data_IF_096420174261
#
_entry.id   IF_096420174261
#
_cell.length_a   1.000
_cell.length_b   1.000
_cell.length_c   1.000
_cell.angle_alpha   90.00
_cell.angle_beta   90.00
_cell.angle_gamma   90.00
#
_symmetry.space_group_name_H-M   'P 1'
#
loop_
_entity.id
_entity.type
_entity.pdbx_description
1 polymer ?
#
# COMPACT_ATOMS: atom_id res chain seq x y z
N UNK A 1 20.08 -54.24 -58.33
CA UNK A 1 20.61 -54.04 -57.14
C UNK A 1 20.04 -52.40 -57.01
N UNK A 2 18.73 -52.46 -56.28
CA UNK A 2 17.76 -50.95 -56.40
C UNK A 2 18.36 -50.90 -55.10
N UNK A 3 18.81 -49.43 -55.04
CA UNK A 3 19.17 -48.32 -54.29
C UNK A 3 18.05 -47.46 -53.54
N UNK A 4 17.75 -47.45 -52.40
CA UNK A 4 16.29 -47.09 -52.30
C UNK A 4 16.80 -45.69 -51.37
N UNK A 5 16.54 -44.41 -51.60
CA UNK A 5 17.40 -43.37 -51.48
C UNK A 5 15.88 -42.86 -50.44
N UNK A 6 15.84 -42.91 -48.50
CA UNK A 6 15.35 -42.60 -47.92
C UNK A 6 15.72 -41.14 -47.87
N UNK A 7 14.74 -39.78 -48.11
CA UNK A 7 14.36 -38.69 -48.04
C UNK A 7 13.88 -38.41 -46.79
N UNK A 8 14.60 -37.99 -45.47
CA UNK A 8 14.43 -37.16 -44.15
C UNK A 8 13.39 -36.14 -44.68
N UNK A 9 12.18 -36.17 -44.35
CA UNK A 9 11.65 -34.46 -44.15
C UNK A 9 12.06 -33.79 -42.87
N UNK A 10 13.27 -33.32 -42.71
CA UNK A 10 13.18 -32.40 -41.47
C UNK A 10 11.95 -31.37 -41.76
N UNK A 11 11.08 -31.56 -40.50
CA UNK A 11 10.27 -30.39 -40.03
C UNK A 11 10.61 -29.22 -39.09
N UNK A 12 11.32 -28.08 -39.57
CA UNK A 12 11.89 -27.56 -38.93
C UNK A 12 10.33 -26.48 -38.52
N UNK A 13 9.97 -27.01 -37.02
CA UNK A 13 9.14 -26.20 -36.74
C UNK A 13 9.61 -25.14 -36.07
N UNK A 14 9.50 -23.82 -36.88
CA UNK A 14 9.74 -22.61 -36.33
C UNK A 14 8.64 -22.01 -35.27
N UNK A 15 8.94 -22.34 -33.65
CA UNK A 15 8.70 -21.85 -32.78
C UNK A 15 8.29 -20.29 -32.99
N UNK A 16 7.40 -19.29 -33.68
CA UNK A 16 7.60 -18.00 -33.71
C UNK A 16 6.92 -17.81 -32.24
N UNK A 17 7.64 -17.65 -31.35
CA UNK A 17 7.17 -17.51 -30.36
C UNK A 17 6.61 -15.71 -30.13
N UNK A 18 5.39 -15.79 -30.48
CA UNK A 18 5.12 -14.30 -30.44
C UNK A 18 5.08 -13.70 -29.19
N UNK A 19 5.86 -12.21 -29.96
CA UNK A 19 6.36 -11.45 -28.91
C UNK A 19 4.92 -10.54 -28.29
N UNK A 20 4.90 -10.42 -26.64
CA UNK A 20 3.64 -9.61 -25.97
C UNK A 20 3.97 -8.68 -26.45
N UNK A 21 5.16 -7.85 -26.69
CA UNK A 21 5.46 -6.40 -27.53
C UNK A 21 4.80 -6.13 -28.75
N UNK A 22 4.21 -7.31 -29.46
CA UNK A 22 4.26 -6.78 -30.97
C UNK A 22 3.38 -5.93 -31.06
N UNK A 23 1.72 -5.35 -30.84
CA UNK A 23 1.01 -4.90 -31.05
C UNK A 23 0.56 -4.30 -29.34
N UNK A 24 1.47 -4.16 -28.32
CA UNK A 24 1.50 -3.50 -26.92
C UNK A 24 0.78 -2.32 -27.00
N UNK A 25 1.06 -1.32 -27.56
CA UNK A 25 0.79 -0.01 -27.88
C UNK A 25 -0.56 0.35 -27.97
N UNK A 26 -0.85 -0.37 -29.45
CA UNK A 26 -2.53 -0.69 -30.02
C UNK A 26 -3.49 -1.33 -29.22
N UNK A 27 -3.15 -2.33 -28.28
CA UNK A 27 -3.54 -3.24 -28.18
C UNK A 27 -4.20 -2.20 -26.29
N UNK A 28 -3.22 -1.89 -26.05
CA UNK A 28 -3.39 -1.01 -24.37
C UNK A 28 -4.42 0.56 -25.16
N UNK A 29 -4.22 0.89 -25.92
CA UNK A 29 -4.91 2.15 -26.42
C UNK A 29 -6.36 1.77 -26.84
N UNK A 30 -6.79 0.38 -27.15
CA UNK A 30 -7.91 0.17 -27.49
C UNK A 30 -8.52 -0.52 -25.68
N UNK A 31 -7.88 -0.86 -25.06
CA UNK A 31 -7.88 -1.27 -23.53
C UNK A 31 -8.74 -0.44 -22.71
N UNK A 32 -8.02 1.18 -23.14
CA UNK A 32 -8.07 2.17 -22.09
C UNK A 32 -9.55 2.71 -21.82
N UNK A 33 -9.88 2.38 -22.83
CA UNK A 33 -11.84 3.28 -22.62
C UNK A 33 -12.17 2.51 -21.65
N UNK A 34 -11.84 0.98 -21.59
CA UNK A 34 -12.56 0.27 -20.49
C UNK A 34 -12.07 0.45 -19.37
N UNK A 35 -10.23 0.46 -18.96
CA UNK A 35 -9.62 0.84 -17.55
C UNK A 35 -10.53 2.14 -17.17
N UNK A 36 -10.40 3.31 -17.85
CA UNK A 36 -10.80 4.62 -17.57
C UNK A 36 -12.64 4.19 -16.85
N UNK A 37 -13.11 3.30 -17.58
CA UNK A 37 -14.58 3.26 -17.33
C UNK A 37 -14.81 2.52 -16.05
N UNK A 38 -13.63 1.70 -15.76
CA UNK A 38 -13.76 0.17 -14.54
C UNK A 38 -13.28 1.51 -13.47
N UNK A 39 -12.34 2.60 -13.92
CA UNK A 39 -11.97 3.07 -12.54
C UNK A 39 -13.15 4.55 -12.36
N UNK A 40 -13.68 4.83 -13.11
CA UNK A 40 -15.01 5.81 -12.55
C UNK A 40 -16.27 4.79 -11.89
N UNK A 41 -16.51 3.89 -12.48
CA UNK A 41 -17.50 3.12 -12.05
C UNK A 41 -17.04 2.95 -10.16
N UNK A 42 -15.82 2.35 -9.96
CA UNK A 42 -15.62 2.09 -8.64
C UNK A 42 -15.28 3.37 -7.85
N UNK A 43 -14.75 4.47 -8.27
CA UNK A 43 -14.76 5.90 -7.64
C UNK A 43 -16.05 6.39 -7.63
N UNK A 44 -16.81 5.99 -8.31
CA UNK A 44 -18.38 6.57 -8.00
C UNK A 44 -19.61 5.52 -6.24
N UNK A 45 -18.73 4.37 -6.60
CA UNK A 45 -19.25 3.85 -5.81
C UNK A 45 -18.31 3.07 -4.73
N UNK A 46 -17.49 3.93 -3.67
CA UNK A 46 -16.38 3.63 -3.05
C UNK A 46 -17.11 2.66 -1.63
N UNK A 47 -16.27 1.63 -1.32
CA UNK A 47 -16.18 0.91 -0.14
C UNK A 47 -15.47 0.64 1.06
N UNK A 48 -15.29 0.67 2.12
CA UNK A 48 -14.74 0.81 3.13
C UNK A 48 -14.14 -0.75 3.24
N UNK A 49 -12.91 -1.14 4.14
CA UNK A 49 -12.01 -1.74 4.22
C UNK A 49 -12.89 -2.81 4.71
N UNK A 50 -12.94 -3.99 4.22
CA UNK A 50 -13.53 -5.59 4.05
C UNK A 50 -15.45 -5.29 3.80
N UNK A 51 -15.48 -4.28 3.03
CA UNK A 51 -16.66 -4.10 2.86
C UNK A 51 -16.81 -3.55 1.56
N UNK A 52 -15.83 -4.09 0.52
CA UNK A 52 -15.35 -3.58 -1.03
C UNK A 52 -16.35 -4.94 -1.96
N UNK A 53 -17.84 -5.12 -1.41
CA UNK A 53 -18.38 -6.56 -1.72
C UNK A 53 -18.76 -6.36 -3.19
N UNK A 54 -19.00 -5.14 -3.95
CA UNK A 54 -19.55 -4.45 -5.11
C UNK A 54 -18.39 -4.87 -5.90
N UNK A 55 -17.33 -4.36 -5.90
CA UNK A 55 -15.88 -4.00 -6.03
C UNK A 55 -15.52 -5.67 -6.25
N UNK A 56 -14.97 -6.39 -5.38
CA UNK A 56 -15.08 -7.64 -5.21
C UNK A 56 -15.87 -8.38 -6.26
N UNK A 57 -16.92 -8.24 -6.68
CA UNK A 57 -17.59 -8.85 -7.61
C UNK A 57 -17.43 -8.41 -9.20
N UNK A 58 -17.32 -6.92 -8.95
CA UNK A 58 -16.97 -6.84 -10.51
C UNK A 58 -15.62 -7.56 -10.87
N UNK A 59 -14.77 -7.28 -10.23
CA UNK A 59 -13.51 -8.14 -10.61
C UNK A 59 -13.40 -9.44 -10.39
N UNK A 60 -14.46 -10.20 -9.36
CA UNK A 60 -14.93 -12.33 -9.92
C UNK A 60 -15.49 -11.79 -11.23
N UNK A 61 -16.45 -10.85 -11.67
CA UNK A 61 -16.99 -11.60 -12.79
C UNK A 61 -16.05 -11.09 -14.36
N UNK A 62 -15.37 -9.93 -13.95
CA UNK A 62 -14.24 -9.62 -15.00
C UNK A 62 -12.91 -10.89 -15.73
N UNK A 63 -12.49 -11.27 -14.10
CA UNK A 63 -11.68 -12.19 -14.46
C UNK A 63 -12.29 -13.41 -15.06
N UNK A 64 -13.07 -13.84 -14.44
CA UNK A 64 -13.95 -15.22 -14.60
C UNK A 64 -14.55 -15.01 -16.52
N UNK A 65 -15.07 -13.99 -17.04
CA UNK A 65 -15.31 -13.52 -18.32
C UNK A 65 -14.11 -13.87 -19.14
N UNK A 66 -12.60 -13.26 -18.44
CA UNK A 66 -11.70 -13.86 -19.14
C UNK A 66 -11.32 -15.13 -19.32
N UNK A 67 -11.73 -16.42 -18.82
CA UNK A 67 -11.39 -17.86 -18.39
C UNK A 67 -10.21 -18.00 -17.07
N UNK A 68 -10.13 -16.78 -16.56
CA UNK A 68 -9.17 -17.28 -15.18
C UNK A 68 -9.95 -17.39 -13.90
N UNK A 69 -8.91 -18.62 -13.57
CA UNK A 69 -9.42 -19.64 -12.32
C UNK A 69 -9.20 -18.38 -11.15
N UNK A 70 -10.41 -18.02 -10.26
CA UNK A 70 -11.34 -17.32 -9.41
C UNK A 70 -11.13 -17.69 -8.24
N UNK A 71 -10.58 -17.32 -7.20
CA UNK A 71 -11.63 -18.07 -5.48
C UNK A 71 -11.48 -16.25 -5.32
N UNK A 72 -12.53 -16.27 -4.14
CA UNK A 72 -13.05 -15.00 -3.25
C UNK A 72 -12.88 -15.25 -2.27
N UNK A 73 -13.80 -14.47 -1.30
CA UNK A 73 -13.64 -14.23 0.01
C UNK A 73 -12.69 -14.80 0.94
N UNK A 74 -11.41 -13.82 0.39
CA UNK A 74 -10.27 -14.08 0.51
C UNK A 74 -9.91 -12.22 1.98
N UNK A 75 -9.83 -13.18 2.66
CA UNK A 75 -9.51 -11.91 4.05
C UNK A 75 -10.94 -10.73 3.94
N UNK A 76 -11.99 -11.36 3.76
CA UNK A 76 -13.41 -11.03 3.63
C UNK A 76 -14.04 -10.75 1.98
N UNK A 77 -13.06 -10.18 1.66
CA UNK A 77 -13.89 -9.16 -0.06
C UNK A 77 -12.48 -9.78 -0.49
N UNK A 78 -11.20 -9.97 -0.16
CA UNK A 78 -10.25 -10.24 -1.73
C UNK A 78 -10.54 -11.32 -2.82
N UNK A 79 -9.98 -10.91 -3.86
CA UNK A 79 -9.92 -11.88 -4.80
C UNK A 79 -8.74 -12.31 -5.19
N UNK A 80 -8.26 -13.65 -5.73
CA UNK A 80 -7.26 -13.83 -6.60
C UNK A 80 -7.50 -14.46 -7.69
N UNK A 81 -6.90 -13.91 -8.33
CA UNK A 81 -6.69 -14.61 -10.14
C UNK A 81 -5.55 -15.67 -10.36
N UNK A 82 -5.75 -16.79 -10.95
CA UNK A 82 -4.60 -17.24 -11.49
C UNK A 82 -4.74 -17.37 -13.14
N UNK A 83 -3.98 -16.78 -14.00
CA UNK A 83 -3.53 -17.01 -15.11
C UNK A 83 -2.41 -18.44 -15.50
N UNK A 84 -2.84 -19.21 -16.45
CA UNK A 84 -1.46 -20.06 -16.60
C UNK A 84 -1.24 -19.50 -18.29
N UNK A 85 -0.28 -19.58 -18.34
CA UNK A 85 0.41 -19.20 -19.73
C UNK A 85 0.46 -20.33 -20.41
N UNK A 86 0.80 -20.26 -21.38
CA UNK A 86 1.01 -21.54 -22.44
C UNK A 86 2.73 -21.81 -22.37
N UNK A 87 3.35 -21.17 -21.99
CA UNK A 87 5.00 -21.54 -22.07
C UNK A 87 5.90 -21.70 -20.79
N UNK A 88 6.54 -22.78 -19.91
CA UNK A 88 6.65 -22.97 -18.75
C UNK A 88 7.65 -21.74 -18.95
N UNK A 89 7.78 -21.58 -17.25
CA UNK A 89 8.12 -20.28 -16.39
C UNK A 89 7.66 -20.37 -15.11
N UNK A 90 8.37 -19.30 -14.18
CA UNK A 90 7.66 -19.34 -13.04
C UNK A 90 6.16 -18.43 -12.92
N UNK A 91 5.68 -18.60 -10.91
CA UNK A 91 4.69 -17.81 -11.20
C UNK A 91 5.21 -16.23 -10.63
N UNK A 92 4.55 -15.51 -11.14
CA UNK A 92 4.71 -14.63 -10.74
C UNK A 92 3.36 -13.48 -9.89
N UNK A 93 3.81 -12.92 -9.14
CA UNK A 93 2.31 -12.17 -8.49
C UNK A 93 2.31 -10.86 -9.10
N UNK A 94 0.38 -9.99 -9.10
CA UNK A 94 0.82 -8.57 -9.04
C UNK A 94 -0.59 -7.69 -8.32
N UNK A 95 -0.04 -7.34 -7.90
CA UNK A 95 -0.86 -6.80 -6.59
C UNK A 95 -1.76 -5.12 -6.97
N UNK A 96 -3.01 -4.78 -6.51
CA UNK A 96 -3.83 -3.85 -6.31
C UNK A 96 -4.67 -4.24 -5.38
N UNK A 97 -4.80 -3.03 -4.29
CA UNK A 97 -5.26 -2.34 -3.14
C UNK A 97 -7.07 -2.61 -3.98
N UNK A 98 -7.97 -2.16 -2.85
CA UNK A 98 -9.55 -2.14 -3.52
C UNK A 98 -10.27 -1.41 -2.53
N UNK A 99 -9.86 -0.90 -0.93
CA UNK A 99 -10.76 0.18 -0.05
C UNK A 99 -10.44 0.95 -0.55
N UNK A 100 -11.72 2.03 -0.06
CA UNK A 100 -12.20 3.70 0.15
C UNK A 100 -11.58 3.78 1.36
N UNK A 101 -11.46 5.20 1.81
CA UNK A 101 -11.29 6.16 3.11
C UNK A 101 -12.93 6.41 3.37
N UNK A 102 -12.81 6.85 4.43
CA UNK A 102 -13.78 7.67 5.05
C UNK A 102 -13.65 9.19 5.09
N UNK A 103 -13.43 9.83 3.68
CA UNK A 103 -13.66 10.96 3.19
C UNK A 103 -14.78 11.68 2.90
N UNK A 104 -15.17 12.60 3.01
CA UNK A 104 -15.97 13.67 2.07
C UNK A 104 -15.16 13.84 1.04
N UNK A 105 -15.79 13.35 -0.08
CA UNK A 105 -15.30 13.84 -1.60
C UNK A 105 -15.78 15.29 -1.93
N UNK A 106 -14.58 16.21 -2.32
CA UNK A 106 -14.99 17.71 -3.00
C UNK A 106 -14.34 17.90 -4.43
N UNK A 107 -13.98 17.07 -4.87
CA UNK A 107 -13.78 17.26 -6.43
C UNK A 107 -13.98 17.65 -7.17
N UNK A 108 -15.38 17.65 -7.17
CA UNK A 108 -16.63 17.80 -8.25
C UNK A 108 -16.22 17.46 -9.81
N UNK A 109 -15.94 16.09 -9.77
CA UNK A 109 -16.09 15.05 -10.87
C UNK A 109 -16.85 14.83 -11.64
N UNK A 110 -17.53 14.38 -13.04
CA UNK A 110 -18.48 14.14 -13.01
C UNK A 110 -19.22 12.86 -12.43
N UNK A 111 -18.21 11.71 -11.79
CA UNK A 111 -18.36 10.45 -11.09
C UNK A 111 -17.68 11.10 -9.72
N UNK A 112 -18.13 11.58 -9.11
CA UNK A 112 -17.77 12.41 -7.69
C UNK A 112 -18.72 11.18 -6.62
N UNK A 113 -17.99 10.47 -6.02
CA UNK A 113 -18.43 10.10 -4.79
C UNK A 113 -19.74 10.75 -4.05
N UNK A 114 -20.74 9.82 -4.25
CA UNK A 114 -21.78 10.68 -3.03
C UNK A 114 -22.50 9.63 -1.98
N UNK A 115 -21.62 8.55 -1.95
CA UNK A 115 -22.28 7.14 -0.73
C UNK A 115 -21.38 7.61 0.51
N UNK A 116 -22.11 7.41 1.26
CA UNK A 116 -21.99 8.31 3.02
C UNK A 116 -22.27 6.43 3.46
N UNK A 117 -22.03 6.68 4.72
CA UNK A 117 -21.82 5.42 5.60
C UNK A 117 -21.73 6.05 7.14
N UNK A 118 -21.88 4.97 7.97
CA UNK A 118 -21.35 5.05 9.38
C UNK A 118 -20.14 4.28 9.64
N UNK A 119 -19.28 5.28 9.88
CA UNK A 119 -17.74 5.21 10.38
C UNK A 119 -17.90 5.17 11.50
N UNK A 120 -17.00 4.55 12.82
CA UNK A 120 -17.02 4.77 14.32
C UNK A 120 -17.94 5.36 14.65
N UNK A 121 -19.33 5.16 14.78
CA UNK A 121 -20.55 5.98 15.13
C UNK A 121 -20.86 7.22 14.38
N UNK A 122 -20.54 7.61 13.56
CA UNK A 122 -20.57 8.80 13.04
C UNK A 122 -20.92 8.95 10.98
N UNK A 123 -21.57 9.76 10.93
CA UNK A 123 -22.26 9.35 9.17
C UNK A 123 -20.70 10.58 8.54
N UNK A 124 -20.35 9.83 6.93
CA UNK A 124 -19.10 9.80 6.83
C UNK A 124 -19.77 9.55 5.90
N UNK A 125 -18.82 10.92 4.69
CA UNK A 125 -18.55 10.39 3.11
C UNK A 125 -17.58 9.48 3.08
N UNK A 126 -17.48 8.75 1.63
CA UNK A 126 -16.29 7.32 1.72
C UNK A 126 -16.03 8.13 -0.28
N UNK A 127 -14.76 7.83 -0.28
CA UNK A 127 -13.98 8.17 -1.38
C UNK A 127 -12.72 7.23 -1.54
N UNK A 128 -12.42 7.05 -2.41
CA UNK A 128 -11.11 6.79 -3.66
C UNK A 128 -10.31 7.62 -3.05
N UNK A 129 -10.01 8.12 -1.94
CA UNK A 129 -8.97 9.35 -1.71
C UNK A 129 -7.23 8.94 -1.76
N UNK A 130 -7.27 7.33 -1.85
CA UNK A 130 -5.48 6.80 -2.02
C UNK A 130 -5.29 6.17 -3.56
N UNK A 131 -6.78 6.27 -4.23
CA UNK A 131 -5.93 5.89 -6.03
C UNK A 131 -6.70 4.52 -5.83
N UNK A 132 -6.98 3.88 -4.84
CA UNK A 132 -7.30 1.73 -5.40
C UNK A 132 -8.23 1.79 -6.49
N UNK A 133 -8.83 2.52 -6.33
CA UNK A 133 -9.91 2.49 -7.91
C UNK A 133 -8.97 2.43 -9.28
N UNK A 134 -8.17 3.35 -9.13
CA UNK A 134 -7.11 3.71 -10.62
C UNK A 134 -5.96 1.93 -10.47
N UNK A 135 -5.69 1.37 -9.52
CA UNK A 135 -5.07 0.32 -8.56
C UNK A 135 -5.83 -0.99 -9.70
N UNK A 136 -7.10 -1.24 -9.17
CA UNK A 136 -8.11 -2.09 -9.38
C UNK A 136 -8.16 -1.97 -10.91
N UNK A 137 -8.31 -1.07 -11.54
CA UNK A 137 -8.71 -0.90 -12.86
C UNK A 137 -7.52 -0.98 -13.60
N UNK A 138 -6.33 -0.44 -13.43
CA UNK A 138 -5.23 -0.68 -13.96
C UNK A 138 -4.90 -2.28 -14.23
N UNK A 139 -5.34 -3.29 -12.89
CA UNK A 139 -4.88 -4.51 -12.74
C UNK A 139 -5.93 -5.39 -13.49
N UNK A 140 -7.25 -4.95 -13.51
CA UNK A 140 -8.38 -5.34 -14.88
C UNK A 140 -7.79 -5.69 -15.76
N UNK A 141 -7.46 -4.11 -16.48
CA UNK A 141 -6.69 -3.84 -17.47
C UNK A 141 -5.64 -4.94 -18.19
N UNK A 142 -4.60 -4.87 -17.32
CA UNK A 142 -3.39 -6.09 -17.06
C UNK A 142 -4.13 -7.54 -17.40
N UNK A 143 -4.63 -8.13 -16.51
CA UNK A 143 -5.92 -9.41 -16.72
C UNK A 143 -6.05 -9.56 -18.26
N UNK A 144 -7.16 -8.32 -18.61
CA UNK A 144 -7.50 -8.80 -19.43
C UNK A 144 -6.62 -8.67 -21.23
N UNK A 145 -5.12 -8.12 -21.03
CA UNK A 145 -4.16 -7.95 -22.06
C UNK A 145 -3.81 -9.20 -21.89
N UNK A 146 -3.21 -9.33 -20.29
CA UNK A 146 -2.01 -10.84 -20.74
C UNK A 146 -3.45 -12.59 -20.86
N UNK A 147 -4.69 -12.11 -20.68
CA UNK A 147 -5.38 -13.38 -21.15
C UNK A 147 -5.48 -13.57 -22.44
N UNK A 148 -5.90 -12.26 -22.92
CA UNK A 148 -5.68 -12.25 -25.08
C UNK A 148 -4.34 -13.04 -25.03
N UNK A 149 -3.07 -12.61 -24.61
CA UNK A 149 -1.69 -12.87 -25.13
C UNK A 149 -1.25 -13.89 -24.47
N UNK A 150 -2.26 -14.93 -24.17
CA UNK A 150 -1.61 -16.03 -23.17
C UNK A 150 -0.85 -16.96 -23.74
N UNK A 151 -0.73 -17.26 -24.97
CA UNK A 151 0.50 -17.73 -25.49
C UNK A 151 1.82 -17.66 -25.54
N UNK A 152 1.83 -16.45 -24.99
CA UNK A 152 2.84 -15.42 -25.29
C UNK A 152 3.80 -15.58 -23.41
N UNK A 153 2.91 -15.75 -22.27
CA UNK A 153 2.90 -15.93 -21.35
C UNK A 153 4.29 -16.60 -21.10
N UNK A 154 5.45 -17.20 -20.46
CA UNK A 154 5.84 -17.75 -19.74
C UNK A 154 5.60 -18.10 -18.24
N UNK A 155 5.04 -18.98 -17.70
CA UNK A 155 4.92 -19.46 -16.19
C UNK A 155 2.93 -18.72 -15.99
N UNK A 156 3.27 -18.47 -15.10
CA UNK A 156 1.70 -18.19 -14.24
C UNK A 156 1.93 -16.83 -13.88
N UNK A 157 0.57 -16.50 -13.98
CA UNK A 157 0.55 -14.68 -13.19
C UNK A 157 -0.36 -14.77 -12.05
N UNK A 158 -0.13 -14.47 -10.94
CA UNK A 158 -1.43 -14.20 -9.81
C UNK A 158 -1.76 -13.51 -9.76
N UNK A 159 -2.53 -12.11 -10.32
CA UNK A 159 -3.50 -11.54 -9.40
C UNK A 159 -3.88 -11.79 -8.09
N UNK A 160 -3.51 -10.57 -7.57
CA UNK A 160 -4.28 -9.92 -5.91
C UNK A 160 -5.24 -8.77 -6.00
N UNK A 161 -6.37 -8.58 -5.69
CA UNK A 161 -7.10 -7.93 -5.39
C UNK A 161 -7.33 -7.80 -3.93
N UNK A 162 -6.72 -6.80 -3.31
CA UNK A 162 -6.92 -6.91 -1.59
C UNK A 162 -7.52 -5.81 -1.29
N UNK A 163 -8.18 -6.63 -0.24
CA UNK A 163 -9.03 -5.77 0.47
C UNK A 163 -8.28 -4.90 1.98
N UNK A 164 -8.81 -3.68 2.36
CA UNK A 164 -8.49 -3.11 3.58
C UNK A 164 -7.16 -2.89 4.34
N UNK A 165 -6.33 -2.36 2.74
CA UNK A 165 -5.22 -1.75 2.68
C UNK A 165 -5.22 -0.43 4.04
N UNK A 166 -5.76 0.08 3.81
CA UNK A 166 -6.21 1.35 4.99
C UNK A 166 -6.19 0.90 6.26
N UNK A 167 -6.80 -0.20 6.39
CA UNK A 167 -6.99 -1.11 7.97
C UNK A 167 -8.29 -1.31 7.71
N UNK A 168 -8.29 -2.83 8.42
CA UNK A 168 -9.86 -2.86 9.02
C UNK A 168 -10.67 -2.22 10.11
N UNK A 169 -11.98 -2.77 9.83
CA UNK A 169 -12.90 -2.17 10.94
C UNK A 169 -12.19 -2.77 12.47
N UNK A 170 -12.41 -2.17 13.42
CA UNK A 170 -12.32 -2.04 14.82
C UNK A 170 -12.72 -3.51 15.06
N UNK A 171 -11.75 -4.50 15.79
CA UNK A 171 -12.09 -5.72 16.14
C UNK A 171 -12.23 -6.70 15.16
N UNK A 172 -11.83 -6.47 13.40
CA UNK A 172 -11.81 -7.69 12.14
C UNK A 172 -9.92 -7.65 12.31
N UNK A 173 -9.66 -8.83 11.48
CA UNK A 173 -8.34 -8.76 10.81
C UNK A 173 -8.35 -8.31 9.31
N UNK A 174 -7.65 -7.85 8.44
CA UNK A 174 -7.90 -7.28 6.90
C UNK A 174 -6.27 -7.59 6.20
N UNK A 175 -6.63 -7.09 5.27
CA UNK A 175 -5.77 -6.82 4.56
C UNK A 175 -4.53 -7.62 3.87
N UNK A 176 -2.99 -7.62 3.63
CA UNK A 176 -2.44 -8.83 3.15
C UNK A 176 -1.66 -9.72 3.84
N UNK A 177 -1.54 -9.42 5.55
CA UNK A 177 -1.68 -10.18 6.72
C UNK A 177 -2.53 -11.39 6.62
N UNK A 178 -3.64 -10.56 6.63
CA UNK A 178 -4.74 -11.94 6.27
C UNK A 178 -4.94 -12.91 4.97
N UNK A 179 -4.85 -11.82 4.02
CA UNK A 179 -4.52 -12.83 2.98
C UNK A 179 -3.22 -14.00 2.86
N UNK A 180 -2.06 -13.76 3.86
CA UNK A 180 -0.95 -14.50 3.68
C UNK A 180 -1.91 -15.50 4.80
N UNK A 181 -2.13 -15.39 5.74
CA UNK A 181 -2.80 -16.15 7.13
C UNK A 181 -3.58 -16.86 6.29
N UNK A 182 -4.42 -16.90 5.45
CA UNK A 182 -5.09 -17.57 4.71
C UNK A 182 -4.21 -18.48 3.71
N UNK A 183 -2.94 -18.78 3.22
CA UNK A 183 -2.34 -19.10 2.60
C UNK A 183 -2.33 -19.02 1.54
N UNK A 184 -2.51 -18.14 0.59
CA UNK A 184 -2.43 -17.51 -0.60
C UNK A 184 -1.30 -17.68 -1.31
N UNK A 185 0.14 -17.45 -0.73
CA UNK A 185 1.09 -18.01 -1.04
C UNK A 185 1.67 -19.20 -1.04
N UNK A 186 1.44 -20.16 -0.35
CA UNK A 186 1.70 -21.39 -0.01
C UNK A 186 0.48 -22.61 -1.36
N UNK A 187 -0.64 -21.61 -1.46
CA UNK A 187 -1.04 -22.42 -2.23
C UNK A 187 -0.83 -22.04 -3.82
N UNK A 188 0.07 -20.99 -3.95
CA UNK A 188 0.35 -20.79 -5.38
C UNK A 188 1.56 -20.20 -5.80
N UNK A 189 2.67 -20.42 -4.63
CA UNK A 189 3.76 -20.07 -4.41
C UNK A 189 4.49 -19.42 -5.85
N UNK A 190 3.91 -18.39 -5.19
CA UNK A 190 4.81 -17.04 -6.53
C UNK A 190 6.25 -16.93 -5.94
N UNK A 191 7.46 -16.58 -7.14
CA UNK A 191 8.70 -15.99 -6.81
C UNK A 191 9.10 -14.95 -6.76
N UNK A 192 8.17 -14.01 -6.85
CA UNK A 192 8.02 -12.57 -6.93
C UNK A 192 6.81 -11.79 -6.70
N UNK A 193 6.98 -11.00 -6.21
CA UNK A 193 5.11 -9.51 -5.72
C UNK A 193 5.92 -8.04 -6.63
N UNK A 194 5.19 -7.88 -7.55
CA UNK A 194 5.16 -7.08 -7.79
C UNK A 194 3.90 -5.79 -7.70
N UNK A 195 3.65 -4.54 -7.02
CA UNK A 195 2.77 -3.53 -6.46
C UNK A 195 2.49 -2.10 -7.07
N UNK A 196 2.07 -1.42 -7.52
CA UNK A 196 1.77 -0.09 -7.99
C UNK A 196 1.01 0.48 -7.03
N UNK A 197 1.51 1.65 -6.62
CA UNK A 197 1.08 3.29 -5.86
C UNK A 197 0.20 4.01 -6.63
N UNK A 198 -0.08 4.76 -7.35
CA UNK A 198 -0.35 6.11 -7.45
C UNK A 198 -0.12 7.13 -6.65
N UNK A 199 0.55 8.51 -7.19
CA UNK A 199 1.09 9.29 -6.60
C UNK A 199 0.91 10.63 -7.02
N UNK A 200 1.03 11.81 -6.59
CA UNK A 200 0.54 12.89 -6.61
C UNK A 200 1.98 13.89 -7.36
N UNK A 201 2.50 13.11 -7.90
CA UNK A 201 3.63 13.33 -9.22
C UNK A 201 3.39 13.69 -10.43
N UNK A 202 4.50 14.54 -11.43
CA UNK A 202 4.45 14.54 -12.31
C UNK A 202 3.37 13.27 -13.44
N UNK A 203 2.76 13.48 -14.10
CA UNK A 203 1.87 12.42 -15.26
C UNK A 203 2.53 11.62 -15.65
N UNK A 204 2.08 10.28 -15.72
CA UNK A 204 2.93 8.93 -16.47
C UNK A 204 4.23 8.80 -15.76
N UNK A 205 4.99 9.27 -14.47
CA UNK A 205 5.85 9.30 -14.57
C UNK A 205 6.30 8.13 -13.17
N UNK A 206 7.27 6.99 -13.94
CA UNK A 206 7.54 5.67 -13.07
C UNK A 206 8.36 6.44 -12.22
N UNK A 207 8.28 5.46 -10.74
CA UNK A 207 9.20 5.43 -9.35
C UNK A 207 9.72 4.19 -8.99
N UNK A 208 10.94 4.13 -8.81
CA UNK A 208 10.97 2.47 -7.70
C UNK A 208 11.94 3.25 -6.76
N UNK A 209 12.24 3.07 -5.66
CA UNK A 209 13.24 2.97 -4.49
C UNK A 209 13.95 1.52 -4.27
N UNK A 210 15.12 0.74 -4.61
CA UNK A 210 15.64 -0.23 -3.88
C UNK A 210 15.60 0.22 -2.46
N UNK A 211 15.44 -1.00 -1.54
CA UNK A 211 15.43 -1.14 -0.14
C UNK A 211 14.54 -0.47 0.33
N UNK A 212 14.60 -0.17 1.72
CA UNK A 212 13.21 0.27 2.30
C UNK A 212 12.63 1.46 1.68
N UNK A 213 11.66 1.16 1.25
CA UNK A 213 10.73 2.02 -0.02
C UNK A 213 9.83 2.89 1.15
N UNK A 214 9.06 2.53 2.16
CA UNK A 214 7.97 3.04 3.01
C UNK A 214 8.44 2.76 4.28
N UNK A 215 7.73 3.02 5.25
CA UNK A 215 8.10 3.31 7.11
C UNK A 215 7.35 1.98 7.28
N UNK A 216 8.01 1.90 8.22
CA UNK A 216 7.14 0.68 9.45
C UNK A 216 6.22 1.70 9.96
N UNK A 217 5.10 1.25 9.90
CA UNK A 217 4.57 2.12 11.07
C UNK A 217 3.71 0.96 12.35
N UNK A 218 3.91 1.84 13.28
CA UNK A 218 3.23 1.26 14.59
C UNK A 218 2.77 2.87 15.23
N UNK A 219 1.66 2.04 16.37
CA UNK A 219 0.71 3.23 16.83
C UNK A 219 1.28 2.84 18.15
N UNK A 220 1.82 4.03 19.48
CA UNK A 220 1.46 3.28 20.91
C UNK A 220 0.81 3.83 21.72
N UNK A 221 0.59 3.43 22.94
CA UNK A 221 -0.24 4.31 24.04
C UNK A 221 -0.06 3.82 24.80
N UNK A 222 0.21 5.25 26.14
CA UNK A 222 0.93 4.90 27.24
C UNK A 222 -0.33 5.43 28.06
N UNK A 223 -0.35 5.04 29.14
CA UNK A 223 -1.49 4.79 30.16
C UNK A 223 -0.85 5.36 31.36
N UNK A 224 -1.16 6.24 32.11
CA UNK A 224 -0.65 7.17 33.09
C UNK A 224 -1.90 6.82 34.23
N UNK A 225 -1.70 6.43 35.42
CA UNK A 225 -2.47 6.15 36.61
C UNK A 225 -1.82 7.29 37.82
N UNK A 226 -2.48 7.96 38.35
CA UNK A 226 -2.18 9.07 39.12
C UNK A 226 -3.46 8.51 40.53
N UNK A 227 -3.36 9.52 41.68
CA UNK A 227 -4.44 9.84 42.43
C UNK A 227 -5.54 10.75 42.44
N UNK A 228 -5.85 10.84 42.12
CA UNK A 228 -7.47 11.77 41.88
C UNK A 228 -7.54 12.69 43.72
N UNK A 229 -7.44 13.86 43.30
CA UNK A 229 -7.87 15.04 44.22
C UNK A 229 -8.22 16.26 43.95
N UNK A 230 -8.34 17.11 44.77
CA UNK A 230 -9.10 18.50 44.88
C UNK A 230 -7.77 19.51 43.94
N UNK A 231 -8.11 20.20 43.29
CA UNK A 231 -7.09 21.30 42.08
C UNK A 231 -6.37 22.21 43.34
N UNK A 232 -7.15 22.07 44.62
CA UNK A 232 -5.97 23.34 45.55
C UNK A 232 -5.25 22.56 46.45
N UNK A 233 -5.39 21.27 46.36
CA UNK A 233 -4.51 19.92 47.66
C UNK A 233 -3.78 19.41 47.15
N UNK A 234 -3.15 19.58 45.71
CA UNK A 234 -2.45 18.34 44.64
C UNK A 234 -1.61 17.47 45.87
N UNK A 235 -0.84 18.11 46.68
CA UNK A 235 0.54 17.02 47.79
C UNK A 235 -0.70 16.04 48.22
N UNK A 236 -2.47 15.79 47.99
CA UNK A 236 -2.85 14.77 48.53
C UNK A 236 -3.41 14.02 47.95
N UNK A 237 -2.79 13.81 46.48
CA UNK A 237 -2.93 12.85 45.35
C UNK A 237 -1.59 12.81 44.91
N UNK A 238 -1.54 12.32 43.46
CA UNK A 238 -0.58 12.28 42.10
C UNK A 238 -1.25 12.31 41.30
N UNK A 239 -0.24 13.62 40.31
CA UNK A 239 -1.14 14.11 39.32
C UNK A 239 -0.16 13.24 38.20
N UNK A 240 -1.32 12.76 37.50
CA UNK A 240 -1.37 12.22 36.03
C UNK A 240 -0.76 13.36 35.07
N UNK A 241 -1.38 14.18 35.16
CA UNK A 241 -1.32 15.58 34.38
C UNK A 241 0.45 16.06 33.60
N UNK A 242 0.56 16.27 35.14
CA UNK A 242 2.41 16.96 35.26
C UNK A 242 2.89 14.93 34.93
N UNK A 243 3.12 14.22 34.97
CA UNK A 243 3.52 12.86 34.51
C UNK A 243 3.27 12.89 32.48
N UNK A 244 2.11 13.38 32.44
CA UNK A 244 1.97 13.44 30.72
C UNK A 244 2.51 14.65 30.32
N UNK A 245 2.73 15.90 31.08
CA UNK A 245 3.95 16.84 30.28
C UNK A 245 5.71 16.37 30.23
N UNK A 246 6.02 15.44 31.40
CA UNK A 246 7.22 15.44 31.28
C UNK A 246 7.41 14.02 30.17
N UNK A 247 6.18 13.19 29.96
CA UNK A 247 7.00 12.26 29.00
C UNK A 247 6.79 12.68 27.40
N UNK A 248 5.50 13.78 27.61
CA UNK A 248 5.92 14.44 26.15
C UNK A 248 7.21 15.19 25.77
N UNK A 249 7.60 15.60 26.56
CA UNK A 249 9.08 16.24 26.50
C UNK A 249 10.34 15.36 26.55
N UNK A 250 10.10 14.25 27.09
CA UNK A 250 10.98 13.05 26.87
C UNK A 250 11.14 12.07 25.88
N UNK A 251 9.90 12.04 25.53
CA UNK A 251 9.14 11.48 24.25
C UNK A 251 10.01 12.30 23.09
N UNK A 252 10.29 13.45 23.23
CA UNK A 252 10.66 14.53 22.12
C UNK A 252 12.08 14.15 22.02
N UNK A 253 12.92 13.42 22.83
CA UNK A 253 14.23 13.56 22.70
C UNK A 253 14.63 12.23 22.50
N UNK A 254 13.74 11.71 22.37
CA UNK A 254 13.96 10.34 21.64
C UNK A 254 14.78 10.14 20.05
N UNK A 255 13.82 11.02 18.98
CA UNK A 255 14.87 11.28 17.67
C UNK A 255 15.84 12.54 17.59
N UNK A 256 15.57 12.87 18.40
CA UNK A 256 16.61 14.60 18.75
C UNK A 256 18.27 14.13 19.24
N UNK A 257 17.86 13.00 20.26
CA UNK A 257 19.33 12.74 21.28
C UNK A 257 19.85 11.33 21.03
N UNK A 258 19.10 10.11 20.79
CA UNK A 258 19.17 9.15 21.33
C UNK A 258 19.54 8.31 20.18
N UNK A 259 19.23 8.03 18.77
CA UNK A 259 19.24 7.58 17.50
C UNK A 259 19.82 8.25 16.38
N UNK A 260 20.34 7.53 15.58
CA UNK A 260 21.49 8.23 14.17
C UNK A 260 20.47 8.16 13.32
N UNK A 261 20.10 9.35 13.34
CA UNK A 261 19.28 9.45 12.07
C UNK A 261 19.45 9.65 10.45
N UNK A 262 21.48 9.83 11.24
CA UNK A 262 22.12 9.87 9.50
C UNK A 262 21.78 8.43 8.87
N UNK A 263 22.15 7.54 9.49
CA UNK A 263 21.73 6.36 8.96
C UNK A 263 20.54 5.78 8.85
N UNK A 264 19.97 5.74 9.82
CA UNK A 264 18.20 5.45 10.12
C UNK A 264 17.07 6.35 10.58
N UNK A 265 16.43 7.52 9.42
CA UNK A 265 15.68 7.83 10.05
C UNK A 265 14.19 7.64 10.73
N UNK A 266 13.66 8.63 11.48
CA UNK A 266 12.78 8.10 12.32
C UNK A 266 11.59 9.18 12.39
N UNK A 267 10.38 8.83 12.88
CA UNK A 267 9.68 9.71 13.53
C UNK A 267 8.75 9.04 14.81
N UNK A 268 8.42 9.80 15.70
CA UNK A 268 8.27 9.65 17.55
C UNK A 268 7.21 10.67 16.96
N UNK A 269 5.70 10.77 17.28
CA UNK A 269 4.82 11.70 17.49
C UNK A 269 3.86 11.13 18.48
N UNK A 270 3.73 12.38 19.20
CA UNK A 270 2.66 12.09 20.02
C UNK A 270 1.25 13.12 18.96
N UNK A 271 0.30 12.16 18.89
CA UNK A 271 -1.02 12.55 18.20
C UNK A 271 -2.28 13.13 18.79
N UNK A 272 -2.32 12.49 20.04
CA UNK A 272 -3.33 12.63 21.16
C UNK A 272 -2.96 12.25 22.54
N UNK A 273 -3.85 13.22 23.67
CA UNK A 273 -3.53 13.33 24.52
C UNK A 273 -5.26 13.60 25.48
N UNK A 274 -5.25 12.79 26.40
CA UNK A 274 -6.74 12.30 27.01
C UNK A 274 -6.18 12.49 28.63
N UNK A 275 -6.73 13.70 29.30
CA UNK A 275 -6.49 14.18 30.44
C UNK A 275 -7.94 14.79 31.18
N UNK A 276 -8.01 14.42 32.49
CA UNK A 276 -8.75 15.27 33.51
C UNK A 276 -10.51 15.85 32.34
N UNK A 277 -11.63 15.84 33.60
CA UNK A 277 -12.69 16.89 32.90
C UNK A 277 -13.05 18.08 33.38
N UNK A 278 -12.83 18.42 34.38
CA UNK A 278 -12.68 20.09 35.22
C UNK A 278 -11.33 20.90 35.80
N UNK A 279 -11.17 21.79 35.81
CA UNK A 279 -10.22 22.35 36.09
C UNK A 279 -9.55 22.74 37.97
N UNK A 280 -10.69 22.39 38.39
CA UNK A 280 -10.84 22.39 39.77
C UNK A 280 -10.16 20.83 40.26
N UNK A 281 -10.63 19.51 39.45
CA UNK A 281 -10.05 18.36 39.81
C UNK A 281 -8.55 17.83 39.28
N UNK A 282 -7.26 17.72 40.20
CA UNK A 282 -6.59 16.35 39.63
C UNK A 282 -7.34 15.13 39.09
N UNK A 283 -7.37 14.80 37.85
CA UNK A 283 -7.60 13.19 37.50
C UNK A 283 -6.99 11.84 37.82
N UNK A 284 -7.77 11.26 37.98
CA UNK A 284 -7.27 9.65 38.49
C UNK A 284 -6.05 9.03 37.68
N UNK A 285 -6.38 9.39 36.10
CA UNK A 285 -5.51 8.56 35.06
C UNK A 285 -5.56 10.37 34.18
N UNK A 286 -4.79 9.48 33.25
CA UNK A 286 -4.25 10.18 31.54
C UNK A 286 -3.90 9.30 30.58
N UNK A 287 -4.19 9.71 29.31
CA UNK A 287 -3.60 8.23 27.97
C UNK A 287 -2.81 9.80 27.05
N UNK A 288 -1.82 9.16 26.72
CA UNK A 288 -0.94 9.55 25.67
C UNK A 288 -1.45 8.84 24.32
N UNK A 289 -1.77 8.95 23.17
CA UNK A 289 -1.49 7.66 21.56
C UNK A 289 -0.38 8.68 21.03
N UNK A 290 0.50 7.82 20.25
CA UNK A 290 1.00 8.19 19.07
C UNK A 290 1.64 7.38 18.43
N UNK A 291 2.45 8.25 17.28
CA UNK A 291 2.86 6.58 16.42
C UNK A 291 4.53 6.67 15.99
N UNK A 292 5.09 5.58 15.48
CA UNK A 292 6.11 5.54 14.98
C UNK A 292 6.69 5.29 13.71
N UNK A 293 7.07 5.77 13.07
CA UNK A 293 7.49 5.40 11.73
C UNK A 293 9.31 5.07 11.71
N UNK A 294 9.52 4.08 11.25
CA UNK A 294 11.28 3.02 10.71
C UNK A 294 11.36 2.92 9.54
N UNK A 295 12.60 2.81 8.52
CA UNK A 295 13.22 1.86 8.13
C UNK A 295 13.93 0.60 8.25
N UNK A 296 14.21 0.49 9.48
CA UNK A 296 14.65 -0.57 10.66
C UNK A 296 14.35 -1.29 11.40
N UNK A 297 13.69 -2.30 11.17
CA UNK A 297 13.48 -3.24 12.32
C UNK A 297 14.11 -3.30 13.66
N UNK A 298 15.42 -2.96 13.88
CA UNK A 298 16.15 -3.18 14.76
C UNK A 298 16.20 -1.28 15.63
N UNK A 299 16.29 -0.62 14.73
CA UNK A 299 15.93 1.17 15.29
C UNK A 299 14.24 1.01 15.72
N UNK A 300 13.45 0.22 15.39
CA UNK A 300 12.09 0.12 15.94
C UNK A 300 12.05 -0.87 17.46
N UNK A 301 12.84 -1.65 17.39
CA UNK A 301 13.24 -2.10 18.83
C UNK A 301 13.67 -1.20 19.40
N UNK A 302 14.40 -0.49 18.82
CA UNK A 302 15.30 0.42 19.89
C UNK A 302 14.18 1.20 20.48
N UNK A 303 13.68 2.01 19.71
CA UNK A 303 12.73 3.11 20.01
C UNK A 303 11.64 2.61 21.19
N UNK A 304 11.08 1.54 20.88
CA UNK A 304 10.15 0.99 22.00
C UNK A 304 11.05 0.78 23.01
N UNK A 305 12.04 0.00 23.70
CA UNK A 305 12.78 -0.07 24.76
C UNK A 305 13.50 1.68 25.15
N UNK A 306 13.62 2.46 24.69
CA UNK A 306 13.37 3.81 24.82
C UNK A 306 12.12 4.50 25.41
N UNK A 307 11.08 4.28 25.10
CA UNK A 307 9.50 4.50 25.54
C UNK A 307 9.47 3.88 26.25
N UNK A 308 9.86 2.41 27.00
CA UNK A 308 9.53 1.92 28.35
C UNK A 308 10.74 2.51 29.34
N UNK A 309 12.09 3.08 28.89
CA UNK A 309 12.70 3.38 29.82
C UNK A 309 12.54 4.97 30.20
N UNK A 310 11.95 6.17 29.08
CA UNK A 310 11.27 6.91 29.28
C UNK A 310 10.05 6.86 30.68
N UNK A 311 8.90 5.71 30.04
CA UNK A 311 7.91 5.72 30.72
C UNK A 311 8.73 5.49 32.26
N UNK A 312 9.27 4.45 32.28
CA UNK A 312 9.60 4.33 33.72
C UNK A 312 10.26 5.29 34.20
N UNK A 313 11.31 6.13 34.47
CA UNK A 313 11.78 7.29 34.67
C UNK A 313 10.69 7.89 35.30
N UNK A 314 9.89 8.39 34.34
CA UNK A 314 9.08 9.10 35.11
C UNK A 314 8.13 9.20 35.53
N UNK A 315 7.94 7.76 35.81
CA UNK A 315 6.82 6.92 37.10
C UNK A 315 7.46 6.96 38.37
N UNK A 316 8.63 6.91 38.02
CA UNK A 316 9.48 6.86 39.80
C UNK A 316 9.83 8.37 40.17
N UNK A 317 9.85 9.33 38.96
CA UNK A 317 10.11 10.74 39.69
C UNK A 317 8.98 11.54 40.08
N UNK A 318 7.58 11.14 39.36
CA UNK A 318 5.81 11.53 39.88
C UNK A 318 5.28 10.72 40.25
N UNK A 319 5.41 9.40 41.00
CA UNK A 319 4.70 8.70 41.69
C UNK A 319 4.13 7.85 41.16
N UNK A 320 3.33 8.22 40.00
CA UNK A 320 2.46 7.24 39.27
C UNK A 320 2.53 6.43 38.30
N UNK A 321 1.95 5.26 38.05
CA UNK A 321 2.10 4.19 37.28
C UNK A 321 1.61 3.93 35.76
N UNK A 322 3.09 3.84 35.43
CA UNK A 322 2.65 4.29 33.47
C UNK A 322 2.61 2.31 33.12
N UNK A 323 1.96 2.39 31.98
CA UNK A 323 2.03 1.22 31.24
C UNK A 323 2.09 1.94 30.11
N UNK A 324 3.18 0.97 29.16
CA UNK A 324 3.10 0.97 27.56
C UNK A 324 2.64 -0.04 27.01
N UNK A 325 1.65 0.10 25.80
CA UNK A 325 0.91 -0.67 24.89
C UNK A 325 1.57 -0.33 23.78
N UNK A 326 2.54 -1.20 22.42
CA UNK A 326 2.98 -0.94 21.60
C UNK A 326 1.80 -1.56 20.46
N UNK A 327 2.11 -0.95 19.57
CA UNK A 327 0.88 -2.30 18.12
C UNK A 327 -0.27 -1.98 17.80
N UNK A 328 -0.45 -0.63 18.45
CA UNK A 328 -2.13 -0.67 18.94
C UNK A 328 -3.41 -0.25 17.59
N UNK A 329 -3.92 -1.36 17.16
CA UNK A 329 -4.46 -1.13 16.48
C UNK A 329 -3.93 -1.74 14.65
N UNK A 330 -2.38 -2.96 14.94
CA UNK A 330 -2.08 -3.19 14.09
C UNK A 330 -0.72 -2.87 13.66
N UNK A 331 0.16 -3.41 13.40
CA UNK A 331 1.50 -2.81 12.95
C UNK A 331 1.82 -3.31 11.29
N UNK A 332 2.67 -2.01 10.70
CA UNK A 332 2.69 -2.61 9.47
C UNK A 332 4.53 -2.49 9.05
N UNK A 333 5.17 -3.69 8.41
CA UNK A 333 6.55 -4.00 8.20
C UNK A 333 7.03 -2.71 7.15
N UNK A 334 8.46 -2.34 7.09
CA UNK A 334 9.34 -1.66 5.75
C UNK A 334 8.63 -2.71 4.99
N UNK A 335 7.82 -1.11 4.18
CA UNK A 335 8.11 -2.16 2.18
C UNK A 335 9.77 -1.69 1.92
N UNK A 336 9.84 -3.20 2.03
CA UNK A 336 11.39 -3.47 1.31
C UNK A 336 10.85 -3.83 0.00
N UNK A 337 11.64 -2.65 -1.02
CA UNK A 337 11.83 -3.84 -2.19
C UNK A 337 13.18 -4.25 -2.55
N UNK A 338 13.34 -5.09 -2.66
CA UNK A 338 14.54 -6.38 -3.06
C UNK A 338 15.17 -5.75 -4.24
N UNK A 339 16.75 -4.73 -3.56
CA UNK A 339 18.06 -4.67 -4.44
C UNK A 339 18.24 -4.97 -5.85
N UNK A 340 18.07 -6.49 -5.72
CA UNK A 340 18.37 -7.34 -6.89
C UNK A 340 17.26 -7.39 -8.15
N UNK A 341 16.21 -7.28 -7.15
CA UNK A 341 14.58 -7.57 -8.24
C UNK A 341 14.60 -6.27 -9.00
N UNK A 342 14.64 -5.48 -8.07
CA UNK A 342 14.47 -3.97 -8.64
C UNK A 342 15.91 -3.80 -9.91
N UNK A 343 17.11 -3.66 -9.66
CA UNK A 343 18.27 -3.82 -10.63
C UNK A 343 17.89 -4.95 -11.76
N UNK A 344 17.29 -5.98 -11.36
CA UNK A 344 16.72 -6.46 -12.76
C UNK A 344 15.87 -6.04 -13.97
N UNK A 345 14.82 -5.39 -13.12
CA UNK A 345 13.17 -5.10 -13.24
C UNK A 345 13.43 -3.59 -13.46
N UNK A 346 13.64 -2.60 -13.39
CA UNK A 346 13.77 -1.32 -13.57
C UNK A 346 13.83 -0.64 -15.05
N UNK A 347 14.76 -1.64 -15.64
CA UNK A 347 14.64 -1.36 -17.35
C UNK A 347 13.00 -1.81 -17.81
N UNK A 348 12.45 -2.48 -17.16
CA UNK A 348 10.59 -2.56 -17.46
C UNK A 348 10.31 -1.47 -17.81
N UNK A 349 10.10 -0.55 -16.23
CA UNK A 349 9.72 0.29 -15.81
C UNK A 349 10.12 1.35 -16.97
N UNK A 350 11.40 2.04 -17.20
CA UNK A 350 11.72 2.59 -18.56
C UNK A 350 11.16 2.49 -19.45
N UNK A 351 11.26 1.36 -20.24
CA UNK A 351 10.54 0.82 -21.60
C UNK A 351 8.56 0.90 -21.17
N UNK A 352 8.18 1.13 -20.26
CA UNK A 352 7.12 1.29 -20.16
C UNK A 352 6.63 2.81 -19.80
N UNK A 353 7.44 4.04 -19.51
CA UNK A 353 7.70 5.41 -19.34
C UNK A 353 8.42 5.73 -19.92
N UNK A 354 9.07 5.85 -21.08
CA UNK A 354 10.42 6.37 -21.98
C UNK A 354 10.47 8.16 -21.45
N UNK A 355 11.47 8.01 -21.43
CA UNK A 355 11.57 9.24 -20.48
C UNK A 355 11.32 10.11 -19.27
N UNK A 356 10.52 9.18 -18.40
CA UNK A 356 9.70 9.71 -17.27
C UNK A 356 9.70 8.42 -16.06
N UNK A 357 10.73 7.87 -16.11
CA UNK A 357 11.49 7.05 -15.05
C UNK A 357 12.46 7.64 -14.39
N UNK A 358 12.47 7.89 -12.99
CA UNK A 358 13.81 7.86 -12.29
C UNK A 358 13.36 6.87 -10.65
N UNK A 359 14.67 6.51 -10.31
CA UNK A 359 14.89 5.62 -9.44
C UNK A 359 15.32 6.36 -8.06
N UNK A 360 14.58 7.14 -6.99
CA UNK A 360 14.27 7.50 -5.88
C UNK A 360 15.60 7.33 -5.03
N UNK A 361 16.37 8.00 -4.17
CA UNK A 361 16.81 7.60 -2.88
C UNK A 361 16.43 8.01 -1.68
N UNK A 362 14.78 8.41 -1.40
CA UNK A 362 14.70 8.81 -0.38
C UNK A 362 13.27 7.94 -0.18
N UNK A 363 13.10 7.50 1.14
CA UNK A 363 12.04 6.58 1.25
C UNK A 363 10.66 7.36 1.91
N UNK A 364 9.73 6.72 1.55
CA UNK A 364 8.35 7.65 1.92
C UNK A 364 8.23 7.46 3.22
N UNK A 365 7.52 7.86 4.13
CA UNK A 365 7.34 8.13 5.43
C UNK A 365 5.80 7.42 6.06
N UNK A 366 5.20 6.90 4.96
CA UNK A 366 3.90 6.57 4.59
C UNK A 366 4.40 4.76 5.00
N UNK A 367 3.13 4.41 5.32
CA UNK A 367 3.36 3.09 5.09
C UNK A 367 2.16 2.39 4.00
N UNK A 368 2.21 0.79 4.29
CA UNK A 368 1.78 0.13 3.28
C UNK A 368 1.60 -1.23 3.51
N UNK A 369 0.51 -1.92 3.59
CA UNK A 369 1.05 -3.48 4.07
C UNK A 369 0.96 -4.08 2.73
N UNK A 370 1.80 -3.64 1.51
CA UNK A 370 2.23 -4.65 0.73
C UNK A 370 3.78 -5.06 1.27
N UNK A 371 3.89 -4.62 2.58
CA UNK A 371 5.26 -4.85 3.19
C UNK A 371 5.29 -6.04 3.57
N UNK A 372 4.09 -6.92 4.21
CA UNK A 372 3.72 -7.88 4.13
C UNK A 372 4.31 -9.19 3.65
N UNK A 373 3.46 -8.79 1.97
CA UNK A 373 3.70 -9.96 0.83
C UNK A 373 5.92 -9.70 0.74
N UNK A 374 6.00 -8.27 0.67
CA UNK A 374 7.32 -8.05 0.53
C UNK A 374 8.20 -8.82 1.94
N UNK A 375 8.04 -9.30 2.75
CA UNK A 375 8.16 -10.33 3.97
C UNK A 375 8.25 -11.79 3.33
N UNK A 376 7.65 -11.98 2.98
CA UNK A 376 7.50 -13.61 2.26
C UNK A 376 8.51 -13.74 0.72
N UNK A 377 8.36 -13.15 0.36
CA UNK A 377 8.87 -13.26 -1.13
C UNK A 377 9.57 -11.91 -1.36
N UNK A 378 10.52 -12.15 -2.59
CA UNK A 378 11.06 -10.60 -3.45
C UNK A 378 9.87 -9.79 -3.91
N UNK A 379 9.69 -8.33 -3.32
CA UNK A 379 8.85 -7.40 -3.93
C UNK A 379 9.63 -6.13 -4.40
N UNK A 380 8.87 -5.81 -5.44
CA UNK A 380 8.49 -4.71 -6.01
C UNK A 380 7.89 -3.62 -5.81
N UNK A 381 8.03 -2.71 -5.15
CA UNK A 381 6.61 -1.88 -5.23
C UNK A 381 7.05 -0.41 -5.67
N UNK A 382 6.29 0.23 -6.85
CA UNK A 382 6.82 1.25 -7.72
C UNK A 382 5.48 2.22 -7.39
N UNK A 383 5.64 3.46 -7.56
CA UNK A 383 4.77 4.54 -7.66
C UNK A 383 4.56 5.26 -9.34
N UNK A 384 3.48 5.61 -10.10
CA UNK A 384 2.96 6.09 -10.81
C UNK A 384 2.82 7.50 -10.87
N UNK A 385 2.92 8.31 -11.53
CA UNK A 385 2.51 9.64 -11.03
C UNK A 385 1.00 10.08 -11.68
N UNK A 386 0.35 10.66 -11.13
CA UNK A 386 -1.17 11.01 -11.59
C UNK A 386 -1.73 12.39 -11.69
N UNK A 387 -0.77 13.34 -11.46
CA UNK A 387 -1.36 14.68 -11.39
C UNK A 387 -1.49 15.22 -13.02
N UNK A 388 -2.31 16.17 -13.17
CA UNK A 388 -2.97 16.59 -14.46
C UNK A 388 -1.34 16.68 -15.44
N UNK A 389 -1.32 16.68 -16.53
CA UNK A 389 -0.44 16.86 -17.19
C UNK A 389 -0.12 18.67 -17.44
N UNK A 390 1.89 18.74 -17.16
CA UNK A 390 2.01 20.16 -17.09
C UNK A 390 2.21 20.42 -15.83
N UNK A 391 1.61 19.57 -15.27
CA UNK A 391 1.97 19.87 -13.09
C UNK A 391 2.82 19.35 -12.64
N UNK A 392 3.97 20.18 -12.49
CA UNK A 392 4.85 19.32 -11.33
C UNK A 392 4.87 19.50 -10.54
N UNK A 393 6.47 19.01 -9.58
CA UNK A 393 6.41 18.98 -8.73
C UNK A 393 6.66 20.30 -7.81
N UNK A 394 7.06 21.05 -8.48
CA UNK A 394 7.85 22.24 -8.05
C UNK A 394 5.86 23.44 -8.04
N UNK A 395 5.41 22.77 -8.04
CA UNK A 395 3.74 23.21 -8.04
C UNK A 395 3.38 22.67 -7.01
N UNK A 396 3.61 21.58 -5.67
CA UNK A 396 3.23 21.50 -4.01
C UNK A 396 3.61 22.81 -3.82
N UNK A 397 2.72 23.80 -3.50
CA UNK A 397 2.56 23.73 -2.01
C UNK A 397 1.94 23.45 -1.24
N UNK A 398 2.17 22.68 0.06
CA UNK A 398 1.20 22.06 0.92
C UNK A 398 0.39 22.93 1.40
N UNK A 399 -0.90 22.95 0.97
CA UNK A 399 -1.94 23.24 1.89
C UNK A 399 -3.10 24.41 1.27
N UNK A 400 -2.82 24.37 0.30
CA UNK A 400 -3.59 25.57 -0.26
C UNK A 400 -3.99 25.30 -2.08
N UNK A 401 -3.20 24.32 -2.77
CA UNK A 401 -3.39 23.79 -3.90
C UNK A 401 -4.47 22.82 -3.94
N UNK A 402 -5.76 22.95 -4.85
CA UNK A 402 -6.60 21.67 -5.19
C UNK A 402 -5.76 20.41 -6.08
N UNK A 403 -5.06 21.07 -7.25
CA UNK A 403 -4.99 20.88 -8.61
C UNK A 403 -3.60 20.10 -8.15
N UNK A 404 -2.98 19.80 -6.99
CA UNK A 404 -2.04 19.05 -6.71
C UNK A 404 -2.22 18.34 -4.97
N UNK A 405 -3.33 18.26 -5.20
CA UNK A 405 -3.93 17.12 -3.81
C UNK A 405 -3.53 16.07 -3.37
N UNK A 406 -2.33 15.73 -2.48
CA UNK A 406 -1.93 14.38 -2.26
C UNK A 406 -3.03 13.48 -1.43
N UNK A 407 -2.52 12.63 -1.96
CA UNK A 407 -3.39 11.27 -1.30
C UNK A 407 -4.26 11.70 0.14
N UNK A 408 -5.29 11.01 0.69
CA UNK A 408 -5.64 11.22 1.95
C UNK A 408 -6.84 12.18 1.25
N UNK A 409 -6.57 13.50 1.21
CA UNK A 409 -6.98 14.75 0.43
C UNK A 409 -8.48 14.84 -0.14
N UNK A 410 -9.74 15.55 0.35
CA UNK A 410 -11.19 15.38 -0.36
C UNK A 410 -10.87 15.84 -1.75
N UNK A 411 -9.84 16.28 -2.15
CA UNK A 411 -9.66 16.51 -3.61
C UNK A 411 -8.26 15.99 -4.06
N UNK A 412 -8.28 14.75 -3.79
CA UNK A 412 -7.07 14.08 -4.16
C UNK A 412 -8.03 13.70 -5.59
N UNK A 413 -6.76 13.79 -7.18
CA UNK A 413 -7.10 13.28 -7.96
C UNK A 413 -6.46 12.85 -8.87
N UNK A 414 -6.61 11.61 -9.79
CA UNK A 414 -6.18 10.91 -10.51
C UNK A 414 -6.69 11.40 -11.98
N UNK A 415 -5.54 11.86 -12.79
CA UNK A 415 -5.97 11.94 -13.90
C UNK A 415 -5.63 10.79 -14.85
N UNK A 416 -6.49 10.47 -16.02
CA UNK A 416 -6.93 8.68 -16.42
C UNK A 416 -5.71 9.19 -17.66
N UNK A 417 -5.01 9.61 -17.93
CA UNK A 417 -4.16 9.26 -19.34
C UNK A 417 -3.00 9.05 -18.70
N UNK A 418 -2.51 8.86 -17.29
CA UNK A 418 -1.60 8.31 -16.57
C UNK A 418 -1.59 6.89 -16.43
N UNK A 419 -2.98 6.07 -17.09
CA UNK A 419 -3.39 4.81 -16.68
C UNK A 419 -2.71 3.59 -17.37
N UNK A 420 -2.53 4.45 -18.68
CA UNK A 420 -1.52 3.30 -19.61
C UNK A 420 -0.38 2.79 -19.80
N UNK A 421 0.48 3.54 -18.48
CA UNK A 421 1.81 3.42 -18.13
C UNK A 421 1.98 2.43 -17.16
N UNK A 422 0.73 2.65 -15.95
CA UNK A 422 0.31 1.55 -14.91
C UNK A 422 0.22 0.00 -15.63
N UNK A 423 -0.23 -0.08 -16.85
CA UNK A 423 -0.98 -1.03 -17.82
C UNK A 423 0.30 -1.38 -18.18
N UNK A 424 1.20 -0.59 -19.13
CA UNK A 424 2.40 -0.99 -19.85
C UNK A 424 3.83 -1.70 -18.40
N UNK A 425 3.38 -0.91 -17.23
CA UNK A 425 4.59 -1.17 -16.37
C UNK A 425 4.39 -2.77 -16.00
N UNK A 426 2.88 -2.85 -15.61
CA UNK A 426 3.05 -4.36 -14.91
C UNK A 426 2.97 -5.66 -16.69
N UNK A 427 2.60 -5.40 -17.79
CA UNK A 427 2.67 -6.50 -18.49
C UNK A 427 4.36 -6.48 -19.08
N UNK A 428 5.08 -5.11 -19.30
CA UNK A 428 6.58 -5.52 -19.38
C UNK A 428 7.66 -6.25 -17.99
N UNK A 429 6.63 -6.00 -16.83
CA UNK A 429 7.25 -6.71 -15.68
C UNK A 429 7.49 -7.92 -15.89
N UNK A 430 6.34 -8.93 -15.89
CA UNK A 430 5.93 -10.33 -16.69
C UNK A 430 6.20 -10.57 -17.64
N UNK A 431 6.53 -9.86 -19.02
CA UNK A 431 7.49 -10.23 -19.95
C UNK A 431 8.76 -10.44 -19.77
N UNK A 432 9.17 -9.38 -19.15
CA UNK A 432 10.99 -9.50 -19.17
C UNK A 432 11.64 -10.24 -17.80
N UNK A 433 10.12 -10.71 -16.39
CA UNK A 433 11.09 -11.14 -15.69
C UNK A 433 11.75 -12.59 -15.77
N UNK A 434 13.40 -13.07 -15.49
CA UNK A 434 14.20 -13.42 -16.17
C UNK A 434 13.95 -15.29 -15.54
N UNK A 435 13.10 -15.37 -14.23
CA UNK A 435 12.91 -16.16 -12.92
C UNK A 435 14.14 -15.91 -11.99
N UNK A 436 14.17 -16.20 -11.45
CA UNK A 436 15.08 -16.36 -9.72
C UNK A 436 16.24 -15.70 -10.22
N UNK A 437 16.36 -14.44 -9.67
CA UNK A 437 18.04 -13.73 -9.98
C UNK A 437 19.31 -14.15 -8.59
#
# INVERSE_FOLDING_TARGET
MNKFIIFSLSIISFNISADLKQNLDKDIDILMEKVIEWRHDIHEHPELGNREFRTSKKIEDHLRSLGIKVETNIAYTGVVGMLEGDLPGPTMALRADMDALPVEEKTGLPFASKVRTTYLGNDVGVMHACGHDAHVAILMGVAEFLAKNKSSIKGKVMFIFQPAEEGPPEGEGGGAEMMLAEGIFDRYNPEVIFGLHVTNIPNGVLSVKPGPAMAAASAYRIKIKGVQTHGSTPWSGIDPIMATAELIESLNTIVSRRINIINNPAVVSVGLVKAGTRNNIIPEDAQIMGTIRTFDPLLRKQIYEEIEQIAKGVALGTGTKISVEFDVGGFYPVTYNEPKLVNAMKGSLMKASPGRFYESNIPVTGAEDFSYFSQEIPGMYFWLGINKPGVGLESANFGERTDVAGNHSPYFYVDDSALDEGVRAFVYLIDDYPGKF
#
